data_IF_848618210448
#
_entry.id   IF_848618210448
#
_cell.length_a   1.000
_cell.length_b   1.000
_cell.length_c   1.000
_cell.angle_alpha   90.00
_cell.angle_beta   90.00
_cell.angle_gamma   90.00
#
_symmetry.space_group_name_H-M   'P 1'
#
loop_
_entity.id
_entity.type
_entity.pdbx_description
1 polymer ?
#
# COMPACT_ATOMS: atom_id res chain seq x y z
N UNK A 1 -0.63 3.69 -24.78
CA UNK A 1 -1.43 4.55 -24.11
C UNK A 1 -0.89 5.12 -23.34
N UNK A 2 -1.22 6.80 -22.98
CA UNK A 2 -1.31 7.90 -22.48
C UNK A 2 -2.52 7.47 -20.94
N UNK A 3 -2.24 7.64 -19.84
CA UNK A 3 -3.25 7.61 -19.04
C UNK A 3 -3.82 9.24 -18.98
N UNK A 4 -4.73 8.98 -18.45
CA UNK A 4 -5.64 10.00 -18.17
C UNK A 4 -5.95 10.36 -16.82
N UNK A 5 -5.95 11.57 -16.14
CA UNK A 5 -6.49 12.07 -14.78
C UNK A 5 -7.68 11.36 -14.66
N UNK A 6 -7.72 10.62 -13.73
CA UNK A 6 -9.33 9.97 -12.99
C UNK A 6 -9.17 8.31 -13.22
N UNK A 7 -7.88 8.22 -14.26
CA UNK A 7 -7.91 6.59 -14.22
C UNK A 7 -7.38 6.08 -13.43
N UNK A 8 -7.82 4.66 -13.03
CA UNK A 8 -7.33 4.02 -11.70
C UNK A 8 -7.61 2.66 -12.06
N UNK A 9 -7.13 2.16 -10.49
CA UNK A 9 -6.55 0.56 -10.56
C UNK A 9 -6.94 0.38 -9.11
N UNK A 10 -7.87 -1.02 -8.94
CA UNK A 10 -8.05 -1.58 -7.47
C UNK A 10 -7.89 -3.11 -7.72
N UNK A 11 -7.01 -3.61 -6.82
CA UNK A 11 -7.50 -5.04 -6.34
C UNK A 11 -7.27 -5.87 -4.91
N UNK A 12 -8.24 -6.80 -4.88
CA UNK A 12 -7.89 -7.40 -3.82
C UNK A 12 -6.77 -8.17 -3.06
N UNK A 13 -6.31 -7.96 -1.55
CA UNK A 13 -5.22 -8.59 -1.06
C UNK A 13 -5.08 -9.12 0.13
N UNK A 14 -4.52 -10.12 0.14
CA UNK A 14 -4.31 -11.00 1.58
C UNK A 14 -2.97 -11.08 2.22
N UNK A 15 -2.90 -9.86 3.22
CA UNK A 15 -1.38 -10.39 3.86
C UNK A 15 -1.64 -11.36 4.97
N UNK A 16 -1.05 -12.55 4.95
CA UNK A 16 -1.12 -13.74 6.15
C UNK A 16 -0.05 -13.47 6.84
N UNK A 17 -0.15 -14.03 8.41
CA UNK A 17 0.35 -14.06 9.65
C UNK A 17 2.30 -14.62 9.11
N UNK A 18 2.19 -15.45 7.92
CA UNK A 18 3.66 -16.29 7.25
C UNK A 18 4.06 -15.12 6.77
N UNK A 19 3.75 -14.20 5.82
CA UNK A 19 4.01 -13.25 4.96
C UNK A 19 4.40 -12.09 6.44
N UNK A 20 4.12 -11.81 7.31
CA UNK A 20 4.02 -11.05 8.52
C UNK A 20 5.47 -11.56 8.65
N UNK A 21 6.02 -12.44 9.24
CA UNK A 21 6.61 -13.17 9.71
C UNK A 21 8.04 -12.92 8.57
N UNK A 22 7.97 -13.44 7.53
CA UNK A 22 8.83 -12.99 6.72
C UNK A 22 9.27 -11.95 6.36
N UNK A 23 8.23 -10.80 6.43
CA UNK A 23 8.92 -9.78 6.03
C UNK A 23 9.68 -9.47 7.30
N UNK A 24 9.19 -9.11 8.40
CA UNK A 24 10.21 -9.57 9.78
C UNK A 24 11.31 -9.88 9.56
N UNK A 25 11.77 -10.98 9.49
CA UNK A 25 12.79 -11.49 9.26
C UNK A 25 13.62 -10.79 8.18
N UNK A 26 13.08 -10.46 7.27
CA UNK A 26 13.65 -9.43 5.59
C UNK A 26 13.88 -8.11 6.65
N UNK A 27 12.98 -7.63 6.79
CA UNK A 27 13.41 -5.72 7.18
C UNK A 27 14.14 -5.61 8.69
N UNK A 28 14.47 -6.35 9.38
CA UNK A 28 14.52 -6.63 10.96
C UNK A 28 13.53 -5.98 11.48
N UNK A 29 12.79 -5.69 11.19
CA UNK A 29 11.44 -4.88 11.98
C UNK A 29 10.71 -6.25 12.73
N UNK A 30 11.14 -6.47 13.75
CA UNK A 30 10.90 -8.15 14.75
C UNK A 30 9.89 -7.27 16.12
N UNK A 31 8.96 -5.96 15.79
CA UNK A 31 8.49 -5.68 16.71
C UNK A 31 7.54 -6.30 17.02
N UNK A 32 7.07 -6.62 18.49
CA UNK A 32 6.38 -8.68 18.96
C UNK A 32 4.90 -7.96 18.63
N UNK A 33 4.27 -6.20 18.83
CA UNK A 33 2.98 -6.10 18.11
C UNK A 33 2.76 -6.88 16.89
N UNK A 34 3.65 -7.47 15.87
CA UNK A 34 3.15 -8.07 14.93
C UNK A 34 3.54 -9.78 14.60
N UNK A 35 4.12 -10.15 15.60
CA UNK A 35 4.49 -11.29 15.64
C UNK A 35 4.05 -12.06 17.12
N UNK A 36 3.48 -11.63 18.25
CA UNK A 36 3.38 -12.06 19.69
C UNK A 36 1.97 -12.00 19.64
N UNK A 37 1.32 -13.08 19.91
CA UNK A 37 -0.15 -13.32 20.20
C UNK A 37 -0.40 -12.57 21.50
N UNK A 38 0.49 -13.17 22.68
CA UNK A 38 0.38 -12.30 23.79
C UNK A 38 0.39 -10.99 24.04
N UNK A 39 1.78 -10.33 23.68
CA UNK A 39 1.78 -9.70 23.52
C UNK A 39 0.72 -8.28 22.93
N UNK A 40 0.63 -8.71 21.91
CA UNK A 40 -0.45 -7.60 21.24
C UNK A 40 -1.93 -8.14 22.13
N UNK A 41 -2.33 -8.97 22.56
CA UNK A 41 -3.79 -9.21 23.53
C UNK A 41 -3.92 -8.38 24.49
N UNK A 42 -2.41 -7.29 24.92
CA UNK A 42 -2.21 -6.46 26.41
C UNK A 42 -2.01 -5.61 25.41
N UNK A 43 -2.74 -4.89 24.15
CA UNK A 43 -2.27 -3.40 23.40
C UNK A 43 -3.85 -3.41 22.80
N UNK A 44 -3.69 -2.33 22.66
CA UNK A 44 -5.34 -1.87 22.13
C UNK A 44 -5.95 -2.61 20.92
N UNK A 45 -5.09 -3.14 20.04
CA UNK A 45 -4.92 -3.98 18.96
C UNK A 45 -5.52 -4.74 19.27
N UNK A 46 -5.84 -5.63 20.03
CA UNK A 46 -5.82 -7.23 20.81
C UNK A 46 -5.16 -8.17 20.08
N UNK A 47 -4.78 -8.13 18.60
CA UNK A 47 -4.10 -9.38 18.43
C UNK A 47 -2.60 -8.54 17.17
N UNK A 48 -1.99 -9.78 16.75
CA UNK A 48 -1.47 -9.13 15.85
C UNK A 48 -1.65 -8.24 15.02
N UNK A 49 -1.10 -7.00 14.83
CA UNK A 49 -1.18 -6.53 13.24
C UNK A 49 -0.40 -6.20 12.24
N UNK A 50 -0.18 -6.29 11.02
CA UNK A 50 0.44 -6.40 9.74
C UNK A 50 1.28 -4.87 10.13
N UNK A 51 2.68 -4.86 9.78
CA UNK A 51 4.08 -3.64 9.74
C UNK A 51 2.77 -2.61 8.74
N UNK A 52 2.67 -1.63 9.27
CA UNK A 52 2.18 -0.10 8.37
C UNK A 52 3.17 -0.43 6.95
N UNK A 53 4.26 -0.58 7.51
CA UNK A 53 5.20 -0.27 5.84
C UNK A 53 5.12 -1.52 4.75
N UNK A 54 4.70 -2.85 5.48
CA UNK A 54 4.48 -3.75 4.94
C UNK A 54 2.74 -3.67 4.51
N UNK A 55 2.28 -3.05 4.89
CA UNK A 55 0.84 -3.17 3.84
C UNK A 55 1.26 -1.89 2.74
N UNK A 56 1.70 -1.54 2.67
CA UNK A 56 1.92 -0.29 1.59
C UNK A 56 2.54 -0.60 0.17
N UNK A 57 2.89 -1.88 0.78
CA UNK A 57 4.00 -2.55 -0.65
C UNK A 57 3.04 -2.65 -1.68
N UNK A 58 1.77 -2.71 -1.28
CA UNK A 58 0.74 -2.97 -2.38
C UNK A 58 0.29 -1.77 -3.43
N UNK A 59 1.22 -0.57 -2.71
CA UNK A 59 1.43 0.47 -3.97
C UNK A 59 2.14 0.17 -4.43
N UNK A 60 3.71 0.23 -4.33
CA UNK A 60 4.92 -0.10 -4.85
C UNK A 60 4.30 -1.29 -5.76
N UNK A 61 3.49 -2.34 -5.74
CA UNK A 61 3.01 -3.22 -6.37
C UNK A 61 2.16 -3.01 -7.39
N UNK A 62 1.58 -2.16 -7.43
CA UNK A 62 -0.17 -2.35 -8.24
C UNK A 62 0.57 -1.41 -9.10
N UNK A 63 1.56 0.10 -8.74
CA UNK A 63 2.68 0.94 -9.56
C UNK A 63 3.47 0.14 -10.11
N UNK A 64 4.56 -0.47 -9.94
CA UNK A 64 5.65 -1.54 -11.14
C UNK A 64 4.84 -2.06 -11.56
N UNK A 65 3.69 -3.14 -11.33
CA UNK A 65 3.55 -4.14 -12.48
C UNK A 65 1.87 -3.72 -12.85
N UNK A 66 1.50 -3.20 -12.63
CA UNK A 66 -0.20 -2.75 -13.22
C UNK A 66 -0.61 -1.50 -13.61
N UNK A 67 -0.09 -0.53 -12.50
CA UNK A 67 -0.86 0.59 -12.85
C UNK A 67 0.00 1.97 -12.19
N UNK A 68 1.08 2.97 -13.44
CA UNK A 68 0.97 2.95 -14.48
C UNK A 68 1.74 1.27 -15.18
N UNK A 69 2.28 0.76 -14.50
CA UNK A 69 3.16 -0.49 -14.57
C UNK A 69 4.32 -0.54 -14.99
N UNK A 70 4.45 -1.82 -15.37
CA UNK A 70 6.19 -2.19 -15.80
C UNK A 70 7.02 -0.43 -16.35
N UNK A 71 8.10 -0.41 -16.13
CA UNK A 71 9.02 0.63 -16.16
C UNK A 71 8.49 1.83 -14.81
N UNK A 72 7.65 1.70 -14.57
CA UNK A 72 7.43 2.92 -13.36
C UNK A 72 7.94 2.98 -12.36
N UNK A 73 8.73 4.55 -11.95
CA UNK A 73 9.52 4.93 -10.79
C UNK A 73 8.79 5.19 -10.06
N UNK A 74 8.98 4.99 -8.69
CA UNK A 74 8.40 5.45 -7.76
C UNK A 74 9.15 6.38 -6.90
N UNK A 75 8.83 7.95 -6.98
CA UNK A 75 9.48 8.86 -6.62
C UNK A 75 9.38 9.44 -5.25
N UNK A 76 8.14 9.38 -5.03
CA UNK A 76 7.40 9.83 -3.78
C UNK A 76 6.45 9.32 -3.22
N UNK A 77 6.78 9.68 -1.82
CA UNK A 77 4.94 9.01 -0.68
C UNK A 77 5.08 9.69 0.26
N UNK A 78 3.75 10.08 0.54
CA UNK A 78 3.13 9.96 1.84
C UNK A 78 2.48 9.13 2.43
N UNK A 79 2.27 9.08 3.65
CA UNK A 79 1.68 7.85 4.14
C UNK A 79 0.22 8.26 5.41
N UNK A 80 -0.60 8.45 5.91
CA UNK A 80 -1.29 8.36 7.08
C UNK A 80 -2.26 6.65 7.19
N UNK A 81 -1.74 6.35 8.23
CA UNK A 81 -2.25 5.04 8.69
C UNK A 81 -3.57 5.41 9.42
N UNK A 82 -4.39 5.16 9.02
CA UNK A 82 -6.01 5.63 9.93
C UNK A 82 -6.34 4.79 10.47
N UNK A 83 -5.98 3.40 10.54
CA UNK A 83 -6.33 1.59 11.25
C UNK A 83 -5.64 1.20 11.38
N UNK A 84 -5.66 -0.13 11.98
CA UNK A 84 -4.70 -0.91 11.83
C UNK A 84 -5.15 -2.25 10.64
N UNK A 85 -4.48 -2.81 10.27
CA UNK A 85 -4.42 -3.75 9.26
C UNK A 85 -3.94 -4.99 9.62
N UNK A 86 -4.81 -5.98 9.62
CA UNK A 86 -5.19 -7.44 10.20
C UNK A 86 -4.52 -8.44 9.53
N UNK A 87 -3.46 -9.36 9.32
CA UNK A 87 -3.70 -10.60 8.59
C UNK A 87 -4.71 -11.29 8.55
N UNK A 88 -4.24 -12.23 7.45
CA UNK A 88 -5.27 -12.91 7.20
C UNK A 88 -6.88 -12.67 6.85
N UNK A 89 -6.55 -11.80 6.34
CA UNK A 89 -8.01 -10.73 6.37
C UNK A 89 -8.17 -9.59 5.26
N UNK A 90 -8.91 -10.16 4.23
CA UNK A 90 -9.32 -9.27 2.88
C UNK A 90 -9.43 -7.74 2.82
N UNK A 91 -8.25 -6.99 2.29
CA UNK A 91 -8.31 -5.77 1.64
C UNK A 91 -8.20 -4.82 0.36
N UNK A 92 -8.24 -4.05 0.15
CA UNK A 92 -8.50 -3.65 -1.30
C UNK A 92 -7.39 -2.60 -1.11
N UNK A 93 -6.70 -2.31 -2.15
CA UNK A 93 -5.64 -1.47 -2.77
C UNK A 93 -6.27 -0.68 -3.74
N UNK A 94 -6.32 0.74 -4.06
CA UNK A 94 -6.61 1.56 -5.02
C UNK A 94 -5.75 2.57 -5.17
N UNK A 95 -5.67 2.92 -6.34
CA UNK A 95 -4.63 4.20 -7.04
C UNK A 95 -5.50 4.79 -8.17
N UNK A 96 -5.27 6.03 -8.04
CA UNK A 96 -6.01 7.04 -9.16
C UNK A 96 -5.10 8.14 -9.39
N UNK A 97 -4.67 8.11 -10.46
CA UNK A 97 -3.89 9.49 -11.33
C UNK A 97 -4.81 10.69 -11.08
N UNK A 98 -4.43 11.62 -10.13
CA UNK A 98 -4.87 12.65 -10.02
C UNK A 98 -4.39 14.22 -10.47
N UNK A 99 -3.30 13.81 -10.63
CA UNK A 99 -2.27 14.86 -11.37
C UNK A 99 -1.29 14.78 -12.38
N UNK A 100 -0.95 15.29 -13.15
CA UNK A 100 0.42 15.07 -14.35
C UNK A 100 0.89 16.11 -14.54
N UNK A 101 2.16 16.07 -14.11
CA UNK A 101 3.24 17.11 -14.28
C UNK A 101 3.84 16.95 -15.62
N UNK A 102 3.24 17.83 -16.63
CA UNK A 102 3.52 18.02 -18.48
C UNK A 102 5.10 17.87 -18.64
N UNK A 103 6.12 17.39 -19.71
CA UNK A 103 7.24 17.65 -19.94
C UNK A 103 8.50 16.95 -18.67
N UNK A 104 7.63 16.46 -17.73
CA UNK A 104 8.66 15.63 -16.83
C UNK A 104 8.21 13.97 -16.52
N UNK A 105 7.44 13.31 -17.61
CA UNK A 105 6.84 12.25 -17.10
C UNK A 105 6.19 11.64 -16.20
N UNK A 106 5.96 12.85 -15.03
CA UNK A 106 5.64 12.27 -13.79
C UNK A 106 3.89 12.58 -13.86
N UNK A 107 3.06 11.61 -12.59
CA UNK A 107 2.14 11.45 -12.34
C UNK A 107 1.94 11.17 -10.97
N UNK A 108 0.77 12.31 -10.60
CA UNK A 108 0.42 11.82 -9.19
C UNK A 108 -0.53 11.33 -8.24
N UNK A 109 -0.65 10.37 -7.86
CA UNK A 109 -1.62 8.94 -7.43
C UNK A 109 -1.85 9.22 -6.34
N UNK A 110 -3.17 9.45 -6.11
CA UNK A 110 -3.81 9.03 -5.31
C UNK A 110 -4.03 7.66 -4.95
N UNK A 111 -3.33 6.90 -3.46
CA UNK A 111 -3.24 5.99 -2.98
C UNK A 111 -3.70 5.35 -1.24
N UNK A 112 -4.69 4.63 -2.23
CA UNK A 112 -5.66 3.92 -0.46
C UNK A 112 -5.82 2.54 -0.51
N UNK A 113 -6.31 2.47 1.14
CA UNK A 113 -6.15 0.86 1.36
C UNK A 113 -7.64 0.70 2.21
N UNK A 114 -8.74 0.10 1.91
CA UNK A 114 -9.51 -0.04 2.37
C UNK A 114 -10.23 -1.48 2.61
N UNK A 115 -10.93 -1.37 3.91
CA UNK A 115 -11.07 -2.61 4.33
C UNK A 115 -12.70 -3.18 3.65
N UNK A 116 -13.37 -4.44 3.41
CA UNK A 116 -14.41 -4.91 2.92
C UNK A 116 -15.65 -4.03 2.97
N UNK A 117 -15.55 -3.67 4.25
CA UNK A 117 -16.80 -2.71 4.57
C UNK A 117 -16.13 -1.01 3.76
N UNK A 118 -15.17 -1.10 3.34
CA UNK A 118 -15.33 0.59 2.62
C UNK A 118 -14.66 1.18 3.74
N UNK A 119 -14.22 1.00 4.52
CA UNK A 119 -13.61 1.74 5.64
C UNK A 119 -12.01 2.59 5.32
N UNK A 120 -11.59 3.37 5.49
CA UNK A 120 -10.24 3.78 5.09
C UNK A 120 -9.27 3.41 6.02
N UNK A 121 -8.25 2.51 5.73
CA UNK A 121 -7.29 2.05 6.21
C UNK A 121 -5.32 2.63 6.34
N UNK A 122 -5.49 2.65 4.87
CA UNK A 122 -4.30 3.78 4.67
C UNK A 122 -4.59 4.95 3.56
N UNK A 123 -3.84 6.06 3.52
CA UNK A 123 -4.29 7.04 2.56
C UNK A 123 -2.90 7.80 2.58
N UNK A 124 -3.00 8.32 0.79
CA UNK A 124 -1.71 8.90 0.74
C UNK A 124 -1.99 9.19 -0.40
N UNK A 125 -0.03 10.43 -1.42
CA UNK A 125 -0.39 10.12 -2.42
C UNK A 125 1.13 9.86 -2.58
N UNK A 126 1.09 9.47 -3.80
CA UNK A 126 2.41 8.78 -4.69
C UNK A 126 2.55 9.53 -5.79
N UNK A 127 3.90 9.35 -5.97
CA UNK A 127 4.43 10.39 -7.28
C UNK A 127 5.74 9.31 -8.18
N UNK A 128 5.30 9.09 -8.95
CA UNK A 128 5.79 8.40 -10.26
C UNK A 128 5.76 8.66 -11.39
N UNK A 129 7.37 8.03 -11.83
CA UNK A 129 7.67 8.44 -13.36
C UNK A 129 7.41 7.51 -13.88
N UNK A 130 6.69 7.45 -15.13
CA UNK A 130 6.29 6.65 -16.11
C UNK A 130 7.07 7.35 -17.88
N UNK A 131 7.73 6.84 -18.11
CA UNK A 131 8.34 7.69 -19.81
C UNK A 131 7.17 7.57 -20.41
N UNK A 132 6.67 6.62 -20.92
CA UNK A 132 5.52 5.96 -22.18
C UNK A 132 4.33 6.36 -21.47
N UNK A 133 4.13 6.32 -20.00
CA UNK A 133 2.41 6.84 -19.92
C UNK A 133 1.96 7.93 -19.51
N UNK A 134 3.30 8.86 -18.97
CA UNK A 134 2.72 10.02 -18.30
C UNK A 134 3.55 11.14 -18.75
#
# INVERSE_FOLDING_TARGET
MKLKIGDNYKEEFIITQEMVNKFAELSGDKNPLHLDKKFAAKTRFKKPVVHGLFSVTSFGKVMGTKFPGAGAIHVGQNLSFKRPLYPDKKYIVRVELIKIIKDKHFGVFKTQIFDTKKNLIVDGTGTALHEEKL
#
